data_IF_800725366512
#
_entry.id   IF_800725366512
#
_cell.length_a   1.000
_cell.length_b   1.000
_cell.length_c   1.000
_cell.angle_alpha   90.00
_cell.angle_beta   90.00
_cell.angle_gamma   90.00
#
_symmetry.space_group_name_H-M   'P 1'
#
loop_
_entity.id
_entity.type
_entity.pdbx_description
1 polymer ?
2 non-polymer ?
3 non-polymer ?
4 non-polymer ?
5 non-polymer ?
6 water ?
#
# COMPACT_ATOMS: atom_id res chain seq x y z
N UNK A 1 18.91 22.00 1.29
CA UNK A 1 17.49 21.80 1.20
C UNK A 1 17.35 20.39 1.75
N UNK A 2 16.18 19.79 1.74
CA UNK A 2 16.00 18.39 2.06
C UNK A 2 16.33 17.66 0.77
N UNK A 3 17.00 16.53 0.88
CA UNK A 3 17.28 15.67 -0.25
C UNK A 3 16.38 14.48 0.02
N UNK A 4 15.47 14.18 -0.87
CA UNK A 4 14.54 13.10 -0.67
C UNK A 4 14.89 12.11 -1.76
N UNK A 5 14.90 10.83 -1.45
CA UNK A 5 15.14 9.82 -2.46
C UNK A 5 13.84 9.07 -2.62
N UNK A 6 13.63 8.34 -3.70
CA UNK A 6 12.47 7.51 -3.88
C UNK A 6 12.91 6.22 -4.53
N UNK A 7 12.49 5.08 -3.99
CA UNK A 7 12.75 3.83 -4.67
C UNK A 7 11.39 3.50 -5.28
N UNK A 8 11.27 3.30 -6.59
CA UNK A 8 9.99 3.03 -7.18
C UNK A 8 10.15 2.20 -8.43
N UNK A 9 9.04 1.72 -8.97
CA UNK A 9 9.01 0.97 -10.22
C UNK A 9 9.28 1.99 -11.32
N UNK A 10 9.67 1.60 -12.53
CA UNK A 10 10.12 2.55 -13.54
C UNK A 10 9.22 3.73 -13.81
N UNK A 11 9.71 4.94 -13.59
CA UNK A 11 8.95 6.16 -13.81
C UNK A 11 8.57 6.35 -15.26
N UNK A 12 9.32 5.80 -16.17
CA UNK A 12 8.97 5.90 -17.56
C UNK A 12 7.70 5.14 -17.91
N UNK A 13 7.18 4.33 -17.00
CA UNK A 13 6.02 3.51 -17.26
C UNK A 13 4.82 3.84 -16.40
N UNK A 14 4.83 4.99 -15.69
CA UNK A 14 3.70 5.33 -14.82
C UNK A 14 2.75 6.21 -15.61
N UNK A 15 1.52 6.26 -15.09
CA UNK A 15 0.46 7.10 -15.62
C UNK A 15 0.35 8.23 -14.62
N UNK A 16 0.81 9.43 -15.01
CA UNK A 16 0.87 10.57 -14.12
C UNK A 16 -0.50 11.07 -13.74
N UNK A 17 -1.56 10.65 -14.42
CA UNK A 17 -2.91 11.03 -14.01
C UNK A 17 -3.35 10.32 -12.73
N UNK A 18 -2.86 9.12 -12.49
CA UNK A 18 -3.34 8.32 -11.38
C UNK A 18 -2.26 8.09 -10.38
N UNK A 19 -1.00 8.21 -10.75
CA UNK A 19 0.04 7.76 -9.85
C UNK A 19 0.26 8.61 -8.61
N UNK A 20 0.25 8.00 -7.43
CA UNK A 20 0.50 8.80 -6.25
C UNK A 20 1.97 9.04 -5.98
N UNK A 21 2.97 8.18 -6.31
CA UNK A 21 4.37 8.53 -6.08
C UNK A 21 4.67 9.83 -6.81
N UNK A 22 4.15 9.99 -8.02
CA UNK A 22 4.38 11.15 -8.85
C UNK A 22 3.78 12.40 -8.20
N UNK A 23 2.54 12.40 -7.75
CA UNK A 23 1.95 13.49 -7.06
C UNK A 23 2.80 13.88 -5.86
N UNK A 24 3.37 12.95 -5.10
CA UNK A 24 4.26 13.26 -3.99
C UNK A 24 5.53 13.99 -4.48
N UNK A 25 6.21 13.52 -5.53
CA UNK A 25 7.38 14.18 -6.09
C UNK A 25 7.02 15.58 -6.58
N UNK A 26 5.89 15.92 -7.20
CA UNK A 26 5.56 17.30 -7.58
C UNK A 26 5.49 18.18 -6.35
N UNK A 27 4.96 17.71 -5.25
CA UNK A 27 4.89 18.48 -4.03
C UNK A 27 6.26 18.66 -3.38
N UNK A 28 7.11 17.64 -3.34
CA UNK A 28 8.45 17.80 -2.81
C UNK A 28 9.24 18.82 -3.63
N UNK A 29 9.06 18.84 -4.96
CA UNK A 29 9.75 19.78 -5.82
C UNK A 29 9.21 21.17 -5.63
N UNK A 30 7.90 21.33 -5.51
CA UNK A 30 7.24 22.58 -5.22
C UNK A 30 7.78 23.16 -3.90
N UNK A 31 8.19 22.32 -2.93
CA UNK A 31 8.77 22.80 -1.71
C UNK A 31 10.26 23.04 -1.78
N UNK A 32 10.97 22.65 -2.85
CA UNK A 32 12.39 22.94 -3.02
C UNK A 32 13.33 21.80 -2.65
N UNK A 33 12.85 20.56 -2.54
CA UNK A 33 13.70 19.46 -2.14
C UNK A 33 14.44 19.05 -3.37
N UNK A 34 15.62 18.47 -3.15
CA UNK A 34 16.41 17.86 -4.20
C UNK A 34 15.94 16.41 -4.33
N UNK A 35 15.51 15.94 -5.50
CA UNK A 35 14.95 14.61 -5.65
C UNK A 35 15.96 13.66 -6.24
N UNK A 36 16.15 12.48 -5.62
CA UNK A 36 17.06 11.45 -6.09
C UNK A 36 16.25 10.22 -6.41
N UNK A 37 16.21 9.80 -7.64
CA UNK A 37 15.45 8.68 -8.13
C UNK A 37 16.19 7.37 -8.06
N UNK A 38 15.58 6.30 -7.57
CA UNK A 38 16.24 5.01 -7.56
C UNK A 38 15.27 3.93 -7.95
N UNK A 39 15.72 2.84 -8.53
CA UNK A 39 14.93 1.65 -8.80
C UNK A 39 15.62 0.57 -7.96
N UNK A 40 15.03 -0.59 -7.71
CA UNK A 40 15.57 -1.65 -6.85
C UNK A 40 16.99 -2.07 -7.20
N UNK A 41 17.36 -2.09 -8.46
CA UNK A 41 18.68 -2.52 -8.92
C UNK A 41 19.79 -1.53 -8.63
N UNK A 42 19.49 -0.28 -8.27
CA UNK A 42 20.46 0.76 -7.98
C UNK A 42 21.02 0.71 -6.59
N UNK A 43 20.35 0.02 -5.69
CA UNK A 43 20.73 -0.04 -4.29
C UNK A 43 21.66 -1.23 -4.10
N UNK A 44 22.62 -1.07 -3.21
CA UNK A 44 23.52 -2.14 -2.92
C UNK A 44 24.12 -1.94 -1.54
N UNK A 45 24.85 -2.94 -1.12
CA UNK A 45 25.50 -2.97 0.17
C UNK A 45 26.94 -3.38 -0.11
N UNK A 46 27.90 -2.60 0.40
CA UNK A 46 29.33 -2.89 0.31
C UNK A 46 29.81 -2.71 1.74
N UNK A 47 30.16 -3.83 2.32
CA UNK A 47 30.61 -3.97 3.69
C UNK A 47 29.67 -3.32 4.69
N UNK A 48 28.38 -3.57 4.48
CA UNK A 48 27.33 -3.12 5.36
C UNK A 48 27.00 -1.66 5.19
N UNK A 49 27.57 -0.94 4.23
CA UNK A 49 27.23 0.44 3.97
C UNK A 49 26.23 0.40 2.83
N UNK A 50 25.06 0.97 3.03
CA UNK A 50 24.02 1.03 2.02
C UNK A 50 24.39 2.19 1.11
N UNK A 51 24.41 1.95 -0.18
CA UNK A 51 24.76 2.97 -1.13
C UNK A 51 23.86 2.82 -2.34
N UNK A 52 23.80 3.77 -3.26
CA UNK A 52 22.98 3.65 -4.45
C UNK A 52 23.46 4.56 -5.56
N UNK A 53 23.19 4.15 -6.78
CA UNK A 53 23.42 5.01 -7.91
C UNK A 53 22.12 5.77 -8.00
N UNK A 54 22.10 7.08 -7.83
CA UNK A 54 20.86 7.81 -7.98
C UNK A 54 21.01 8.69 -9.20
N UNK A 55 19.91 9.25 -9.59
CA UNK A 55 19.83 10.16 -10.68
C UNK A 55 19.06 11.33 -10.09
N UNK A 56 19.53 12.58 -10.21
CA UNK A 56 18.84 13.73 -9.68
C UNK A 56 17.69 13.93 -10.64
N UNK A 57 16.50 14.05 -10.09
CA UNK A 57 15.26 14.11 -10.83
C UNK A 57 14.59 15.47 -10.79
N UNK A 58 13.95 15.74 -11.91
CA UNK A 58 13.18 16.92 -12.14
C UNK A 58 11.80 16.47 -12.61
N UNK A 59 10.61 16.67 -12.03
CA UNK A 59 9.37 16.15 -12.60
C UNK A 59 8.48 17.31 -13.04
N UNK A 60 7.56 17.10 -13.97
CA UNK A 60 6.62 18.13 -14.32
C UNK A 60 5.41 17.46 -14.92
N UNK A 61 4.25 18.05 -14.65
CA UNK A 61 2.98 17.58 -15.15
C UNK A 61 2.89 17.79 -16.66
N UNK A 62 3.52 16.95 -17.45
CA UNK A 62 3.58 17.09 -18.88
C UNK A 62 3.43 15.69 -19.36
N UNK A 63 2.47 15.39 -20.21
CA UNK A 63 2.22 14.03 -20.65
C UNK A 63 3.10 13.57 -21.80
N UNK A 64 3.99 14.43 -22.31
CA UNK A 64 4.93 14.06 -23.37
C UNK A 64 6.20 13.75 -22.63
N UNK A 65 6.54 14.53 -21.60
CA UNK A 65 7.77 14.35 -20.87
C UNK A 65 7.56 14.73 -19.43
N UNK A 66 7.39 13.78 -18.54
CA UNK A 66 7.12 14.12 -17.16
C UNK A 66 8.29 14.02 -16.23
N UNK A 67 9.47 13.58 -16.66
CA UNK A 67 10.62 13.55 -15.78
C UNK A 67 11.87 13.78 -16.62
N UNK A 68 12.93 14.18 -15.97
CA UNK A 68 14.22 14.32 -16.61
C UNK A 68 15.19 14.14 -15.49
N UNK A 69 16.30 13.50 -15.82
CA UNK A 69 17.39 13.28 -14.91
C UNK A 69 18.43 14.35 -15.19
N UNK A 70 18.83 15.10 -14.21
CA UNK A 70 19.76 16.19 -14.39
C UNK A 70 21.04 15.79 -13.66
N UNK A 71 21.56 14.60 -13.93
CA UNK A 71 22.78 14.17 -13.29
C UNK A 71 22.63 12.85 -12.60
N UNK A 72 23.73 12.16 -12.31
CA UNK A 72 23.70 10.91 -11.62
C UNK A 72 24.93 10.84 -10.77
N UNK A 73 24.89 9.99 -9.77
CA UNK A 73 26.00 9.87 -8.84
C UNK A 73 25.82 8.61 -8.02
N UNK A 74 26.89 8.14 -7.43
CA UNK A 74 26.85 7.02 -6.54
C UNK A 74 27.05 7.68 -5.18
N UNK A 75 26.15 7.48 -4.22
CA UNK A 75 26.33 8.08 -2.92
C UNK A 75 25.96 7.06 -1.87
N UNK A 76 26.38 7.19 -0.62
CA UNK A 76 25.80 6.47 0.50
C UNK A 76 24.38 6.99 0.72
N UNK A 77 23.42 6.12 1.00
CA UNK A 77 22.06 6.50 1.20
C UNK A 77 21.89 7.37 2.44
N UNK A 78 22.73 7.24 3.46
CA UNK A 78 22.75 8.10 4.62
C UNK A 78 22.96 9.55 4.26
N UNK A 79 23.33 9.87 3.04
CA UNK A 79 23.42 11.23 2.56
C UNK A 79 22.05 11.82 2.29
N UNK A 80 20.97 11.05 2.22
CA UNK A 80 19.67 11.61 1.92
C UNK A 80 18.96 11.73 3.26
N UNK A 81 18.03 12.68 3.33
CA UNK A 81 17.34 12.93 4.58
C UNK A 81 16.13 12.05 4.75
N UNK A 82 15.50 11.67 3.64
CA UNK A 82 14.23 10.95 3.60
C UNK A 82 14.33 10.02 2.39
N UNK A 83 13.92 8.76 2.43
CA UNK A 83 13.78 7.90 1.28
C UNK A 83 12.33 7.44 1.31
N UNK A 84 11.56 7.55 0.22
CA UNK A 84 10.21 7.08 0.16
C UNK A 84 10.34 5.72 -0.48
N UNK A 85 9.90 4.65 0.20
CA UNK A 85 9.92 3.32 -0.36
C UNK A 85 8.55 3.14 -1.01
N UNK A 86 8.47 3.30 -2.31
CA UNK A 86 7.23 3.23 -3.05
C UNK A 86 7.22 2.08 -4.05
N UNK A 87 7.98 0.99 -3.86
CA UNK A 87 7.99 -0.17 -4.74
C UNK A 87 6.66 -0.89 -4.58
N UNK A 88 6.07 -1.30 -5.69
CA UNK A 88 4.78 -1.99 -5.67
C UNK A 88 4.92 -3.41 -5.23
N UNK A 89 3.87 -3.99 -4.64
CA UNK A 89 3.83 -5.42 -4.36
C UNK A 89 4.00 -6.21 -5.66
N UNK A 90 4.20 -7.53 -5.68
CA UNK A 90 4.23 -8.42 -4.54
C UNK A 90 5.29 -8.29 -3.49
N UNK A 91 4.85 -8.76 -2.34
CA UNK A 91 5.66 -8.88 -1.16
C UNK A 91 6.42 -10.17 -1.44
N UNK A 92 7.67 -10.05 -1.79
CA UNK A 92 8.45 -11.22 -2.07
C UNK A 92 9.71 -11.06 -1.29
N UNK A 93 10.65 -12.00 -1.40
CA UNK A 93 11.91 -11.89 -0.67
C UNK A 93 12.77 -10.77 -1.22
N UNK A 94 12.75 -10.40 -2.51
CA UNK A 94 13.48 -9.26 -3.02
C UNK A 94 13.11 -7.96 -2.31
N UNK A 95 11.80 -7.81 -2.08
CA UNK A 95 11.26 -6.68 -1.35
C UNK A 95 11.86 -6.67 0.07
N UNK A 96 11.87 -7.84 0.75
CA UNK A 96 12.46 -7.96 2.06
C UNK A 96 13.93 -7.64 2.02
N UNK A 97 14.72 -8.12 1.06
CA UNK A 97 16.14 -7.82 1.02
C UNK A 97 16.34 -6.33 0.86
N UNK A 98 15.55 -5.63 0.05
CA UNK A 98 15.67 -4.20 -0.05
C UNK A 98 15.43 -3.53 1.29
N UNK A 99 14.58 -4.02 2.18
CA UNK A 99 14.32 -3.32 3.42
C UNK A 99 15.53 -3.42 4.35
N UNK A 100 16.44 -4.40 4.21
CA UNK A 100 17.63 -4.47 5.07
C UNK A 100 18.62 -3.44 4.61
N UNK A 101 18.67 -3.19 3.31
CA UNK A 101 19.52 -2.17 2.70
C UNK A 101 18.97 -0.84 3.15
N UNK A 102 17.67 -0.60 3.09
CA UNK A 102 17.17 0.67 3.55
C UNK A 102 17.36 0.81 5.04
N UNK A 103 17.38 -0.29 5.80
CA UNK A 103 17.61 -0.23 7.22
C UNK A 103 19.05 0.16 7.59
N UNK A 104 20.07 -0.13 6.79
CA UNK A 104 21.44 0.30 7.12
C UNK A 104 21.60 1.82 6.98
N UNK A 105 20.87 2.45 6.05
CA UNK A 105 20.81 3.87 5.88
C UNK A 105 20.07 4.41 7.04
N UNK A 106 18.94 3.83 7.46
CA UNK A 106 18.14 4.35 8.57
C UNK A 106 18.95 4.37 9.86
N UNK A 107 19.86 3.43 10.09
CA UNK A 107 20.70 3.52 11.27
C UNK A 107 21.70 4.65 11.21
N UNK A 108 22.04 5.15 10.03
CA UNK A 108 22.90 6.27 9.90
C UNK A 108 22.08 7.53 9.94
N UNK A 109 20.78 7.47 10.26
CA UNK A 109 19.90 8.62 10.45
C UNK A 109 18.99 9.09 9.32
N UNK A 110 18.87 8.38 8.21
CA UNK A 110 17.91 8.70 7.15
C UNK A 110 16.50 8.32 7.56
N UNK A 111 15.47 9.11 7.26
CA UNK A 111 14.09 8.75 7.60
C UNK A 111 13.60 7.87 6.48
N UNK A 112 12.96 6.73 6.74
CA UNK A 112 12.46 5.85 5.70
C UNK A 112 10.94 5.84 5.91
N UNK A 113 10.19 6.10 4.83
CA UNK A 113 8.75 6.17 4.77
C UNK A 113 8.34 5.04 3.83
N UNK A 114 7.84 3.86 4.21
CA UNK A 114 7.63 3.56 5.60
C UNK A 114 8.81 2.84 6.23
N UNK A 115 8.80 2.66 7.55
CA UNK A 115 9.91 2.07 8.28
C UNK A 115 10.18 0.63 7.88
N UNK A 116 11.43 0.23 7.53
CA UNK A 116 11.77 -1.07 6.98
C UNK A 116 11.37 -2.22 7.89
N UNK A 117 11.62 -2.09 9.19
CA UNK A 117 11.22 -3.12 10.10
C UNK A 117 9.71 -3.29 10.10
N UNK A 118 8.91 -2.25 10.22
CA UNK A 118 7.47 -2.39 10.06
C UNK A 118 7.02 -2.92 8.70
N UNK A 119 7.69 -2.72 7.57
CA UNK A 119 7.28 -3.31 6.28
C UNK A 119 7.40 -4.81 6.26
N UNK A 120 8.32 -5.34 7.03
CA UNK A 120 8.49 -6.78 7.20
C UNK A 120 7.57 -7.32 8.27
N UNK A 121 7.18 -6.55 9.29
CA UNK A 121 6.28 -7.00 10.33
C UNK A 121 4.83 -6.93 9.90
N UNK A 122 4.44 -5.92 9.12
CA UNK A 122 3.06 -5.65 8.75
C UNK A 122 2.74 -6.04 7.34
N UNK A 123 2.46 -7.30 7.10
CA UNK A 123 2.03 -7.75 5.79
C UNK A 123 0.63 -7.18 5.58
N UNK A 124 0.27 -6.74 4.38
CA UNK A 124 -1.00 -6.08 4.09
C UNK A 124 -2.24 -6.89 4.39
N UNK A 125 -2.17 -8.21 4.31
CA UNK A 125 -3.27 -9.03 4.68
C UNK A 125 -3.11 -9.47 6.11
N UNK A 126 -1.98 -10.00 6.57
CA UNK A 126 -1.93 -10.60 7.91
C UNK A 126 -1.83 -9.65 9.09
N UNK A 127 -1.53 -8.38 8.85
CA UNK A 127 -1.50 -7.42 9.93
C UNK A 127 -2.92 -7.21 10.47
N UNK A 128 -4.00 -7.59 9.74
CA UNK A 128 -5.39 -7.50 10.19
C UNK A 128 -5.59 -8.40 11.40
N UNK A 129 -4.78 -9.44 11.57
CA UNK A 129 -4.80 -10.31 12.72
C UNK A 129 -4.55 -9.56 14.01
N UNK A 130 -3.91 -8.40 13.99
CA UNK A 130 -3.75 -7.60 15.19
C UNK A 130 -4.95 -6.70 15.43
N UNK A 131 -6.05 -6.75 14.66
CA UNK A 131 -7.23 -5.91 14.88
C UNK A 131 -8.47 -6.76 14.52
N UNK A 132 -8.55 -8.00 14.98
CA UNK A 132 -9.62 -8.93 14.61
C UNK A 132 -11.01 -8.53 15.03
N UNK A 133 -11.07 -7.58 15.95
CA UNK A 133 -12.32 -6.94 16.35
C UNK A 133 -12.87 -5.98 15.28
N UNK A 134 -12.09 -5.62 14.28
CA UNK A 134 -12.56 -4.70 13.28
C UNK A 134 -12.64 -5.42 11.96
N UNK A 135 -12.14 -6.64 11.79
CA UNK A 135 -12.11 -7.31 10.47
C UNK A 135 -13.27 -8.25 10.23
N UNK A 136 -13.59 -8.86 9.07
CA UNK A 136 -14.50 -10.00 9.04
C UNK A 136 -13.90 -11.23 9.68
N UNK A 137 -14.63 -12.34 9.69
CA UNK A 137 -14.15 -13.63 10.16
C UNK A 137 -13.01 -13.97 9.22
N UNK A 138 -11.82 -14.28 9.71
CA UNK A 138 -10.68 -14.52 8.84
C UNK A 138 -9.95 -15.77 9.25
N UNK A 139 -9.67 -16.65 8.30
CA UNK A 139 -8.97 -17.89 8.53
C UNK A 139 -7.79 -17.85 7.59
N UNK A 140 -6.58 -18.18 8.06
CA UNK A 140 -5.41 -18.29 7.22
C UNK A 140 -5.03 -19.75 7.34
N UNK A 141 -5.01 -20.55 6.29
CA UNK A 141 -4.73 -21.96 6.44
C UNK A 141 -4.17 -22.52 5.15
N UNK A 142 -3.57 -23.73 5.19
CA UNK A 142 -3.14 -24.49 4.02
C UNK A 142 -4.11 -25.63 3.71
N UNK A 143 -5.04 -25.93 4.62
CA UNK A 143 -5.85 -27.12 4.52
C UNK A 143 -7.24 -26.84 4.01
N UNK A 144 -7.49 -27.49 2.88
CA UNK A 144 -8.74 -27.51 2.18
C UNK A 144 -9.86 -27.92 3.13
N UNK A 145 -9.62 -28.82 4.06
CA UNK A 145 -10.64 -29.26 5.01
C UNK A 145 -11.16 -28.12 5.84
N UNK A 146 -10.25 -27.24 6.27
CA UNK A 146 -10.62 -26.08 7.08
C UNK A 146 -11.32 -25.05 6.22
N UNK A 147 -10.95 -24.93 4.95
CA UNK A 147 -11.58 -24.00 4.06
C UNK A 147 -13.00 -24.44 3.79
N UNK A 148 -13.26 -25.73 3.62
CA UNK A 148 -14.58 -26.30 3.35
C UNK A 148 -15.48 -26.09 4.54
N UNK A 149 -14.96 -26.39 5.71
CA UNK A 149 -15.71 -26.15 6.93
C UNK A 149 -16.02 -24.66 7.10
N UNK A 150 -15.12 -23.69 6.88
CA UNK A 150 -15.43 -22.26 6.97
C UNK A 150 -16.49 -21.81 5.99
N UNK A 151 -16.49 -22.43 4.81
CA UNK A 151 -17.49 -22.21 3.79
C UNK A 151 -18.83 -22.75 4.27
N UNK A 152 -18.92 -23.96 4.83
CA UNK A 152 -20.18 -24.48 5.33
C UNK A 152 -20.75 -23.62 6.45
N UNK A 153 -19.94 -23.12 7.38
CA UNK A 153 -20.39 -22.21 8.40
C UNK A 153 -20.87 -20.86 7.82
N UNK A 154 -20.17 -20.25 6.87
CA UNK A 154 -20.51 -18.92 6.40
C UNK A 154 -21.27 -18.79 5.11
N UNK A 155 -21.43 -19.84 4.30
CA UNK A 155 -22.17 -19.88 3.03
C UNK A 155 -21.59 -19.13 1.84
N UNK A 156 -21.11 -17.92 2.11
CA UNK A 156 -20.57 -17.04 1.14
C UNK A 156 -19.22 -16.55 1.62
N UNK A 157 -18.13 -17.02 1.01
CA UNK A 157 -16.80 -16.59 1.41
C UNK A 157 -15.97 -16.01 0.27
N UNK A 158 -14.95 -15.23 0.63
CA UNK A 158 -13.93 -14.62 -0.22
C UNK A 158 -12.63 -15.37 0.14
N UNK A 159 -11.93 -15.89 -0.86
CA UNK A 159 -10.66 -16.58 -0.71
C UNK A 159 -9.66 -15.76 -1.50
N UNK A 160 -8.48 -15.52 -0.93
CA UNK A 160 -7.46 -14.66 -1.51
C UNK A 160 -6.04 -15.11 -1.17
N UNK A 161 -5.00 -14.76 -1.94
CA UNK A 161 -3.61 -14.93 -1.60
C UNK A 161 -3.12 -13.92 -0.57
N UNK A 162 -1.94 -14.07 -0.02
CA UNK A 162 -1.42 -13.15 0.98
C UNK A 162 -0.44 -12.09 0.48
N UNK A 163 0.00 -12.26 -0.76
CA UNK A 163 1.05 -11.43 -1.32
C UNK A 163 0.69 -10.34 -2.31
N UNK A 164 -0.44 -10.45 -3.01
CA UNK A 164 -0.77 -9.50 -4.07
C UNK A 164 -1.60 -8.35 -3.54
N UNK A 165 -1.95 -7.50 -4.48
CA UNK A 165 -2.78 -6.33 -4.24
C UNK A 165 -3.58 -6.15 -5.52
N UNK A 166 -4.49 -5.16 -5.60
CA UNK A 166 -5.22 -4.90 -6.84
C UNK A 166 -6.25 -5.95 -7.29
N UNK A 167 -6.74 -6.84 -6.42
CA UNK A 167 -7.69 -7.85 -6.82
C UNK A 167 -7.01 -9.08 -7.37
N UNK A 168 -5.73 -9.31 -7.05
CA UNK A 168 -5.05 -10.49 -7.55
C UNK A 168 -5.63 -11.71 -6.86
N UNK A 169 -6.04 -12.67 -7.69
CA UNK A 169 -6.66 -13.93 -7.29
C UNK A 169 -7.81 -13.91 -6.26
N UNK A 170 -8.81 -13.00 -6.32
CA UNK A 170 -9.90 -13.01 -5.35
C UNK A 170 -11.02 -13.89 -5.88
N UNK A 171 -11.37 -14.99 -5.20
CA UNK A 171 -12.48 -15.82 -5.58
C UNK A 171 -13.61 -15.61 -4.59
N UNK A 172 -14.86 -15.65 -5.01
CA UNK A 172 -15.97 -15.64 -4.08
C UNK A 172 -16.61 -17.02 -4.21
N UNK A 173 -16.84 -17.73 -3.12
CA UNK A 173 -17.40 -19.07 -3.18
C UNK A 173 -18.71 -18.92 -2.43
N UNK A 174 -19.75 -18.75 -3.22
CA UNK A 174 -21.10 -18.59 -2.73
C UNK A 174 -21.68 -19.97 -2.63
N UNK A 175 -22.90 -20.06 -2.13
CA UNK A 175 -23.67 -21.29 -1.96
C UNK A 175 -23.82 -22.05 -3.29
N UNK A 176 -23.51 -23.34 -3.30
CA UNK A 176 -23.68 -24.14 -4.52
C UNK A 176 -22.60 -23.95 -5.58
N UNK A 177 -21.47 -23.29 -5.28
CA UNK A 177 -20.41 -23.10 -6.23
C UNK A 177 -19.78 -24.47 -6.45
N UNK A 178 -19.55 -24.99 -7.66
CA UNK A 178 -19.01 -26.32 -7.89
C UNK A 178 -17.49 -26.39 -7.80
N UNK A 179 -16.84 -25.32 -7.33
CA UNK A 179 -15.39 -25.20 -7.43
C UNK A 179 -14.58 -25.04 -6.17
N UNK A 180 -15.08 -25.30 -4.96
CA UNK A 180 -14.33 -25.07 -3.72
C UNK A 180 -13.02 -25.83 -3.79
N UNK A 181 -13.08 -27.09 -4.18
CA UNK A 181 -11.94 -27.97 -4.23
C UNK A 181 -10.81 -27.50 -5.11
N UNK A 182 -11.10 -27.18 -6.37
CA UNK A 182 -10.09 -26.71 -7.28
C UNK A 182 -9.68 -25.30 -6.89
N UNK A 183 -10.48 -24.41 -6.28
CA UNK A 183 -10.01 -23.09 -5.87
C UNK A 183 -9.06 -23.24 -4.68
N UNK A 184 -9.28 -24.17 -3.74
CA UNK A 184 -8.40 -24.36 -2.62
C UNK A 184 -7.15 -25.00 -3.16
N UNK A 185 -7.16 -26.05 -3.98
CA UNK A 185 -5.95 -26.58 -4.59
C UNK A 185 -5.14 -25.56 -5.35
N UNK A 186 -5.81 -24.62 -6.02
CA UNK A 186 -5.15 -23.52 -6.73
C UNK A 186 -4.58 -22.52 -5.73
N UNK A 187 -5.25 -21.96 -4.73
CA UNK A 187 -4.63 -20.98 -3.86
C UNK A 187 -3.61 -21.52 -2.85
N UNK A 188 -3.73 -22.76 -2.39
CA UNK A 188 -2.77 -23.29 -1.45
C UNK A 188 -1.72 -24.11 -2.17
N UNK A 189 -1.74 -24.20 -3.51
CA UNK A 189 -0.86 -25.02 -4.32
C UNK A 189 -0.74 -26.43 -3.80
N UNK A 190 -1.90 -27.05 -3.68
CA UNK A 190 -2.10 -28.38 -3.11
C UNK A 190 -1.61 -28.50 -1.69
N UNK A 191 -1.90 -27.47 -0.93
CA UNK A 191 -1.68 -27.51 0.49
C UNK A 191 -0.28 -27.14 0.91
N UNK A 192 0.50 -26.48 0.07
CA UNK A 192 1.85 -26.12 0.41
C UNK A 192 2.00 -24.63 0.64
N UNK A 193 0.97 -23.84 0.36
CA UNK A 193 0.96 -22.41 0.60
C UNK A 193 -0.27 -22.01 1.40
N UNK A 194 -0.13 -21.06 2.30
CA UNK A 194 -1.24 -20.50 3.08
C UNK A 194 -2.09 -19.61 2.19
N UNK A 195 -3.39 -19.57 2.40
CA UNK A 195 -4.25 -18.57 1.76
C UNK A 195 -5.18 -18.03 2.85
N UNK A 196 -5.94 -17.00 2.53
CA UNK A 196 -6.81 -16.35 3.50
C UNK A 196 -8.25 -16.50 3.04
N UNK A 197 -9.18 -16.90 3.91
CA UNK A 197 -10.60 -16.94 3.63
C UNK A 197 -11.27 -15.93 4.54
N UNK A 198 -12.30 -15.23 4.09
CA UNK A 198 -12.99 -14.28 4.94
C UNK A 198 -14.43 -14.41 4.58
N UNK A 199 -15.38 -14.11 5.47
CA UNK A 199 -16.77 -14.16 5.05
C UNK A 199 -17.05 -12.97 4.15
N UNK A 200 -17.89 -13.16 3.12
CA UNK A 200 -18.18 -12.13 2.17
C UNK A 200 -18.99 -11.03 2.83
N UNK A 201 -18.67 -9.78 2.49
CA UNK A 201 -19.32 -8.61 3.02
C UNK A 201 -20.19 -7.97 1.96
N UNK A 202 -21.52 -8.17 1.96
CA UNK A 202 -22.47 -7.59 1.00
C UNK A 202 -22.31 -6.10 0.73
N UNK A 203 -21.88 -5.34 1.74
CA UNK A 203 -21.64 -3.92 1.62
C UNK A 203 -20.64 -3.54 0.54
N UNK A 204 -19.88 -4.47 -0.06
CA UNK A 204 -18.98 -4.12 -1.14
C UNK A 204 -19.73 -3.42 -2.27
N UNK A 205 -21.05 -3.60 -2.37
CA UNK A 205 -21.88 -2.99 -3.37
C UNK A 205 -21.87 -1.48 -3.23
N UNK A 206 -21.66 -0.98 -2.01
CA UNK A 206 -21.55 0.46 -1.75
C UNK A 206 -20.10 0.91 -1.88
N UNK A 207 -19.14 0.03 -2.16
CA UNK A 207 -17.77 0.42 -2.39
C UNK A 207 -16.76 -0.11 -1.38
N UNK A 208 -15.55 -0.37 -1.83
CA UNK A 208 -14.43 -0.73 -0.99
C UNK A 208 -13.80 0.64 -0.74
N UNK A 209 -13.84 1.22 0.44
CA UNK A 209 -13.33 2.55 0.65
C UNK A 209 -11.84 2.53 0.96
N UNK A 210 -11.03 3.28 0.22
CA UNK A 210 -9.64 3.47 0.56
C UNK A 210 -9.62 4.67 1.48
N UNK A 211 -9.15 4.46 2.71
CA UNK A 211 -9.01 5.51 3.71
C UNK A 211 -7.53 5.73 3.93
N UNK A 212 -7.03 6.92 3.71
CA UNK A 212 -5.62 7.25 3.83
C UNK A 212 -5.29 7.77 5.20
N UNK A 213 -4.19 7.33 5.84
CA UNK A 213 -3.78 7.78 7.15
C UNK A 213 -2.35 8.31 7.03
N UNK A 214 -2.16 9.57 7.39
CA UNK A 214 -0.90 10.26 7.38
C UNK A 214 -0.42 10.41 8.82
N UNK A 215 0.61 9.68 9.22
CA UNK A 215 1.15 9.61 10.57
C UNK A 215 0.13 9.49 11.69
N UNK A 216 -0.69 8.47 11.56
CA UNK A 216 -1.71 8.17 12.56
C UNK A 216 -2.96 9.01 12.36
N UNK A 217 -2.94 10.12 11.62
CA UNK A 217 -4.11 10.96 11.38
C UNK A 217 -4.93 10.57 10.16
N UNK A 218 -6.20 10.24 10.20
CA UNK A 218 -6.96 9.90 9.03
C UNK A 218 -7.20 11.15 8.19
N UNK A 219 -6.95 11.09 6.88
CA UNK A 219 -7.34 12.13 5.93
C UNK A 219 -8.89 12.09 5.89
N UNK A 220 -9.63 13.21 5.98
CA UNK A 220 -11.10 13.24 6.09
C UNK A 220 -12.02 12.88 4.92
N UNK A 221 -11.49 12.53 3.75
CA UNK A 221 -12.27 12.13 2.61
C UNK A 221 -11.58 10.88 2.13
N UNK A 222 -12.36 9.95 1.61
CA UNK A 222 -11.90 8.66 1.15
C UNK A 222 -12.33 8.48 -0.30
N UNK A 223 -12.04 7.35 -0.90
CA UNK A 223 -12.43 7.04 -2.25
C UNK A 223 -13.16 5.72 -2.12
N UNK A 224 -14.43 5.56 -2.47
CA UNK A 224 -15.09 4.27 -2.44
C UNK A 224 -14.89 3.65 -3.81
N UNK A 225 -14.50 2.40 -3.86
CA UNK A 225 -14.26 1.75 -5.14
C UNK A 225 -15.38 0.75 -5.37
N UNK A 226 -16.16 1.01 -6.40
CA UNK A 226 -17.34 0.20 -6.73
C UNK A 226 -16.96 -0.80 -7.81
N UNK A 227 -17.14 -2.13 -7.62
CA UNK A 227 -16.87 -3.16 -8.63
C UNK A 227 -17.71 -2.86 -9.87
N UNK A 228 -17.27 -3.24 -11.06
CA UNK A 228 -18.00 -2.87 -12.26
C UNK A 228 -18.34 -4.04 -13.16
N UNK A 229 -19.64 -4.10 -13.45
CA UNK A 229 -20.18 -5.08 -14.37
C UNK A 229 -20.14 -6.47 -13.76
N UNK A 230 -19.38 -7.32 -14.44
CA UNK A 230 -19.21 -8.69 -13.96
C UNK A 230 -17.89 -8.82 -13.16
N UNK A 231 -17.78 -8.01 -12.09
CA UNK A 231 -16.60 -8.07 -11.27
C UNK A 231 -16.88 -8.03 -9.79
N UNK A 232 -16.28 -9.04 -9.20
CA UNK A 232 -16.20 -9.22 -7.77
C UNK A 232 -15.14 -8.30 -7.15
N UNK A 233 -14.25 -7.70 -7.95
CA UNK A 233 -13.24 -6.83 -7.36
C UNK A 233 -13.57 -5.34 -7.48
N UNK A 234 -13.56 -4.65 -6.33
CA UNK A 234 -13.76 -3.21 -6.24
C UNK A 234 -12.54 -2.42 -6.69
N UNK A 235 -11.33 -2.98 -6.54
CA UNK A 235 -10.06 -2.37 -6.95
C UNK A 235 -10.06 -1.57 -8.23
N UNK A 236 -9.53 -0.36 -8.24
CA UNK A 236 -9.39 0.40 -9.49
C UNK A 236 -8.60 -0.42 -10.51
N UNK A 237 -7.61 -1.17 -9.98
CA UNK A 237 -6.77 -2.07 -10.75
C UNK A 237 -7.55 -3.14 -11.50
N UNK A 238 -8.69 -3.58 -10.97
CA UNK A 238 -9.52 -4.58 -11.63
C UNK A 238 -10.76 -3.85 -12.13
N UNK A 239 -10.61 -2.61 -12.62
CA UNK A 239 -11.70 -1.87 -13.26
C UNK A 239 -12.71 -1.21 -12.33
N UNK A 240 -12.48 -1.14 -11.01
CA UNK A 240 -13.43 -0.53 -10.08
C UNK A 240 -13.57 0.97 -10.33
N UNK A 241 -14.75 1.53 -10.03
CA UNK A 241 -15.09 2.92 -10.24
C UNK A 241 -14.98 3.74 -8.95
N UNK A 242 -14.23 4.83 -8.91
CA UNK A 242 -13.96 5.49 -7.65
C UNK A 242 -14.86 6.67 -7.45
N UNK A 243 -15.28 6.79 -6.21
CA UNK A 243 -16.20 7.83 -5.79
C UNK A 243 -15.63 8.49 -4.52
N UNK A 244 -15.09 9.73 -4.50
CA UNK A 244 -14.62 10.40 -3.30
C UNK A 244 -15.77 10.70 -2.37
N UNK A 245 -15.66 10.48 -1.06
CA UNK A 245 -16.76 10.72 -0.13
C UNK A 245 -16.14 11.31 1.08
N UNK A 246 -16.75 12.12 1.93
CA UNK A 246 -16.35 12.23 3.32
C UNK A 246 -16.35 10.91 4.07
N UNK A 247 -15.52 10.82 5.09
CA UNK A 247 -15.54 9.67 5.97
C UNK A 247 -16.87 9.66 6.71
N UNK A 248 -17.44 8.46 6.83
CA UNK A 248 -18.64 8.30 7.61
C UNK A 248 -18.15 8.11 9.04
N UNK A 249 -19.10 8.07 9.97
CA UNK A 249 -18.69 7.92 11.34
C UNK A 249 -18.12 6.54 11.64
N UNK A 250 -18.42 5.39 11.04
CA UNK A 250 -17.65 4.18 11.36
C UNK A 250 -16.30 4.20 10.68
N UNK A 251 -16.09 5.02 9.64
CA UNK A 251 -14.78 5.20 9.05
C UNK A 251 -13.85 5.91 10.00
N UNK A 252 -14.33 6.93 10.70
CA UNK A 252 -13.54 7.57 11.73
C UNK A 252 -13.20 6.64 12.86
N UNK A 253 -14.15 5.84 13.30
CA UNK A 253 -13.94 4.95 14.41
C UNK A 253 -12.89 3.95 14.04
N UNK A 254 -12.88 3.29 12.88
CA UNK A 254 -11.83 2.34 12.59
C UNK A 254 -10.50 3.02 12.43
N UNK A 255 -10.40 4.03 11.59
CA UNK A 255 -9.16 4.74 11.37
C UNK A 255 -8.56 5.24 12.68
N UNK A 256 -9.30 5.71 13.67
CA UNK A 256 -8.70 6.11 14.94
C UNK A 256 -8.27 4.94 15.79
N UNK A 257 -8.86 3.76 15.67
CA UNK A 257 -8.39 2.65 16.46
C UNK A 257 -7.06 2.22 15.89
N UNK A 258 -6.84 2.29 14.57
CA UNK A 258 -5.56 1.87 14.03
C UNK A 258 -4.50 2.95 14.03
N UNK A 259 -4.89 4.21 13.87
CA UNK A 259 -4.03 5.39 13.77
C UNK A 259 -2.81 5.35 14.64
N UNK A 260 -2.90 5.22 15.97
CA UNK A 260 -1.78 5.22 16.88
C UNK A 260 -0.82 4.08 16.67
N UNK A 261 -1.23 2.90 16.23
CA UNK A 261 -0.30 1.81 16.00
C UNK A 261 0.58 2.15 14.82
N UNK A 262 0.00 2.73 13.78
CA UNK A 262 0.72 3.00 12.57
C UNK A 262 1.75 4.07 12.88
N UNK A 263 1.44 5.03 13.73
CA UNK A 263 2.37 6.10 14.06
C UNK A 263 3.56 5.57 14.82
N UNK A 264 3.20 4.73 15.79
CA UNK A 264 4.08 4.08 16.72
C UNK A 264 5.07 3.23 15.95
N UNK A 265 4.61 2.54 14.93
CA UNK A 265 5.47 1.71 14.11
C UNK A 265 6.09 2.44 12.92
N UNK A 266 5.99 3.76 12.77
CA UNK A 266 6.66 4.47 11.68
C UNK A 266 6.07 4.20 10.30
N UNK A 267 4.80 3.79 10.32
CA UNK A 267 4.04 3.59 9.11
C UNK A 267 3.36 4.94 8.97
N UNK A 268 4.12 5.84 8.38
CA UNK A 268 3.71 7.22 8.17
C UNK A 268 2.68 7.38 7.05
N UNK A 269 2.65 6.61 5.96
CA UNK A 269 1.62 6.79 4.94
C UNK A 269 0.96 5.44 4.73
N UNK A 270 -0.30 5.26 5.13
CA UNK A 270 -0.97 3.97 5.08
C UNK A 270 -2.30 4.06 4.38
N UNK A 271 -2.70 3.06 3.63
CA UNK A 271 -4.00 3.03 2.98
C UNK A 271 -4.82 1.90 3.57
N UNK A 272 -5.85 2.20 4.35
CA UNK A 272 -6.75 1.22 4.90
C UNK A 272 -7.78 0.94 3.82
N UNK A 273 -8.27 -0.28 3.77
CA UNK A 273 -9.36 -0.68 2.91
C UNK A 273 -10.56 -0.94 3.83
N UNK A 274 -11.74 -0.32 3.73
CA UNK A 274 -12.83 -0.61 4.66
C UNK A 274 -14.00 -0.99 3.78
N UNK A 275 -14.71 -2.07 4.03
CA UNK A 275 -15.93 -2.41 3.29
C UNK A 275 -16.97 -2.37 4.40
N UNK A 276 -17.94 -1.45 4.30
CA UNK A 276 -18.99 -1.30 5.27
C UNK A 276 -18.33 -0.83 6.51
N UNK A 277 -18.46 -1.56 7.58
CA UNK A 277 -17.74 -1.23 8.80
C UNK A 277 -16.65 -2.25 9.16
N UNK A 278 -16.10 -2.98 8.19
CA UNK A 278 -15.05 -3.94 8.46
C UNK A 278 -13.81 -3.53 7.70
N UNK A 279 -12.68 -3.66 8.38
CA UNK A 279 -11.34 -3.47 7.85
C UNK A 279 -10.98 -4.71 7.07
N UNK A 280 -10.66 -4.70 5.78
CA UNK A 280 -10.23 -5.91 5.09
C UNK A 280 -8.73 -6.01 4.87
N UNK A 281 -7.96 -4.95 4.61
CA UNK A 281 -6.52 -5.05 4.55
C UNK A 281 -5.88 -3.71 4.90
N UNK A 282 -4.57 -3.70 5.19
CA UNK A 282 -3.79 -2.46 5.50
C UNK A 282 -2.60 -2.24 4.53
N UNK A 283 -2.71 -1.38 3.51
CA UNK A 283 -1.64 -1.20 2.55
C UNK A 283 -0.61 -0.24 3.06
N UNK A 284 0.56 -0.81 3.34
CA UNK A 284 1.71 -0.06 3.79
C UNK A 284 2.82 0.11 2.75
N UNK A 285 2.84 -0.60 1.60
CA UNK A 285 3.95 -0.47 0.64
C UNK A 285 3.81 0.70 -0.33
N UNK A 286 2.82 0.73 -1.22
CA UNK A 286 2.62 1.79 -2.18
C UNK A 286 1.15 2.17 -2.38
N UNK A 287 0.35 2.50 -1.34
CA UNK A 287 -1.04 2.88 -1.47
C UNK A 287 -1.20 4.11 -2.34
N UNK A 288 -2.24 4.04 -3.14
CA UNK A 288 -2.57 5.13 -4.02
C UNK A 288 -3.94 5.72 -3.70
N UNK A 289 -4.64 6.33 -4.66
CA UNK A 289 -5.90 7.05 -4.57
C UNK A 289 -5.76 8.51 -4.19
N UNK A 290 -4.54 9.08 -4.00
CA UNK A 290 -4.35 10.49 -3.67
C UNK A 290 -4.99 11.41 -4.72
N UNK A 291 -4.79 11.17 -6.02
CA UNK A 291 -5.26 12.09 -7.08
C UNK A 291 -6.76 12.28 -7.17
N UNK A 292 -7.46 11.17 -7.13
CA UNK A 292 -8.89 11.13 -7.21
C UNK A 292 -9.53 11.86 -6.05
N UNK A 293 -9.05 11.65 -4.81
CA UNK A 293 -9.60 12.34 -3.65
C UNK A 293 -9.30 13.81 -3.75
N UNK A 294 -8.05 14.16 -4.02
CA UNK A 294 -7.63 15.54 -4.13
C UNK A 294 -8.31 16.30 -5.22
N UNK A 295 -8.79 15.65 -6.28
CA UNK A 295 -9.46 16.38 -7.35
C UNK A 295 -10.79 16.90 -6.90
N UNK A 296 -11.46 16.06 -6.14
CA UNK A 296 -12.77 16.34 -5.66
C UNK A 296 -12.79 17.17 -4.37
N UNK A 297 -11.77 17.31 -3.54
CA UNK A 297 -11.97 17.96 -2.28
C UNK A 297 -10.86 18.91 -2.01
N UNK A 298 -11.05 19.92 -1.15
CA UNK A 298 -9.98 20.84 -0.78
C UNK A 298 -9.03 20.23 0.25
N UNK A 299 -8.23 19.21 -0.07
CA UNK A 299 -7.33 18.64 0.90
C UNK A 299 -6.08 18.32 0.11
N UNK A 300 -4.90 18.62 0.65
CA UNK A 300 -3.64 18.28 0.01
C UNK A 300 -3.01 17.25 0.95
N UNK A 301 -3.20 16.01 0.51
CA UNK A 301 -2.67 14.81 1.13
C UNK A 301 -1.17 14.81 1.00
N UNK A 302 -0.59 15.22 -0.13
CA UNK A 302 0.85 15.22 -0.32
C UNK A 302 1.44 16.25 0.62
N UNK A 303 0.78 17.39 0.78
CA UNK A 303 1.20 18.39 1.72
C UNK A 303 1.19 17.79 3.11
N UNK A 304 0.14 17.07 3.51
CA UNK A 304 0.10 16.46 4.84
C UNK A 304 1.29 15.58 5.06
N UNK A 305 1.56 14.74 4.06
CA UNK A 305 2.71 13.85 4.08
C UNK A 305 4.01 14.64 4.20
N UNK A 306 4.30 15.68 3.42
CA UNK A 306 5.57 16.36 3.56
C UNK A 306 5.69 17.07 4.91
N UNK A 307 4.59 17.59 5.44
CA UNK A 307 4.53 18.18 6.78
C UNK A 307 4.87 17.17 7.83
N UNK A 308 4.39 15.94 7.69
CA UNK A 308 4.70 14.91 8.66
C UNK A 308 6.16 14.48 8.54
N UNK A 309 6.75 14.42 7.34
CA UNK A 309 8.14 14.10 7.10
C UNK A 309 8.99 15.16 7.76
N UNK A 310 8.74 16.44 7.46
CA UNK A 310 9.47 17.55 8.05
C UNK A 310 9.40 17.59 9.57
N UNK A 311 8.27 17.26 10.20
CA UNK A 311 8.21 17.14 11.65
C UNK A 311 9.10 15.99 12.10
N UNK A 312 9.01 14.83 11.43
CA UNK A 312 9.85 13.69 11.74
C UNK A 312 11.31 14.07 11.60
N UNK A 313 11.71 15.01 10.75
CA UNK A 313 13.12 15.33 10.62
C UNK A 313 13.63 16.41 11.59
N UNK A 314 12.79 16.89 12.51
CA UNK A 314 13.16 17.99 13.38
C UNK A 314 13.89 17.67 14.67
#
# INVERSE_FOLDING_TARGET
MIKLGIVMDPIANINIKKDSSFAMLLEAQRRGYELHYMEMGDLYLINGEARAHTRTLNVKQNYEEWFSFVGEQDLPLADLDVILMRKDPPFDTEFIYATYILERAEEKGTLIVNKPQSLRDCNEKLFTAWFSDLTPETLVTRNKAQLKAFWEKHSDIILKPLDGMGGASIFRVKEGDPNLGVIAETLTEHGTRYCMAQNYLPAIKDGDKRVLVVDGEPVPYCLARIPQGGETRGNLAAGGRGEPRPLTESDWKIARQIGPTLKEKGLIFVGLDIIGDRLTEINVTSPTCIREIEAEFPVSITGMLMDAIEARLQQQ
#
